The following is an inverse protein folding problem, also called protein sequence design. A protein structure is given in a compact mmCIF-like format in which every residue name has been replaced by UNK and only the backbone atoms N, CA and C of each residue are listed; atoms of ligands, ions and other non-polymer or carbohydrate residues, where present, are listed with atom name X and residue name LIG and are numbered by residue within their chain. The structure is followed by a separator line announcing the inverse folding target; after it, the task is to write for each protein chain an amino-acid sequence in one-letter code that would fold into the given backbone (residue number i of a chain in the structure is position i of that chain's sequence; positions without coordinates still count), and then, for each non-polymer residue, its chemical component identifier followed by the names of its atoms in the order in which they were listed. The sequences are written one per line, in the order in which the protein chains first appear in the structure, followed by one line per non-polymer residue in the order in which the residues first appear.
data_IF_313112704692
#
_entry.id   IF_313112704692
#
_cell.length_a   1.000
_cell.length_b   1.000
_cell.length_c   1.000
_cell.angle_alpha   90.00
_cell.angle_beta   90.00
_cell.angle_gamma   90.00
#
_symmetry.space_group_name_H-M   'P 1'
#
loop_
_entity.id
_entity.type
_entity.pdbx_description
1 polymer ?
#
# COMPACT_ATOMS: atom_id res chain seq x y z
N UNK A 1 14.75 18.49 1.93
CA UNK A 1 13.93 18.69 3.01
C UNK A 1 12.26 18.93 1.85
N UNK A 2 11.81 17.92 2.17
CA UNK A 2 10.42 17.85 1.80
C UNK A 2 9.72 18.99 2.20
N UNK A 3 8.90 19.91 2.06
CA UNK A 3 8.52 21.45 2.69
C UNK A 3 7.16 20.70 3.11
N UNK A 4 6.64 21.16 4.75
CA UNK A 4 5.62 20.64 5.05
C UNK A 4 4.50 21.28 4.42
N UNK A 5 4.01 20.40 4.07
CA UNK A 5 2.58 20.13 3.48
C UNK A 5 1.41 20.79 3.97
N UNK A 6 1.32 22.19 3.78
CA UNK A 6 -0.20 22.53 4.38
C UNK A 6 -1.48 21.83 4.94
N UNK A 7 -2.11 21.48 5.74
CA UNK A 7 -3.42 20.64 6.31
C UNK A 7 -4.20 21.39 6.21
N UNK A 8 -5.21 21.00 4.49
CA UNK A 8 -6.84 21.71 4.11
C UNK A 8 -7.79 20.86 4.05
N UNK A 9 -7.59 19.69 4.75
CA UNK A 9 -8.89 19.00 4.82
C UNK A 9 -9.08 18.60 6.36
N UNK A 10 -10.26 18.32 6.48
CA UNK A 10 -10.55 17.69 7.78
C UNK A 10 -10.10 16.83 8.26
N UNK A 11 -10.15 15.52 7.32
CA UNK A 11 -9.61 14.36 7.83
C UNK A 11 -8.26 13.84 7.17
N UNK A 12 -7.22 13.30 8.35
CA UNK A 12 -6.06 13.10 7.91
C UNK A 12 -5.81 11.27 8.34
N UNK A 13 -4.86 11.11 6.74
CA UNK A 13 -4.67 9.75 6.81
C UNK A 13 -3.08 9.88 7.07
N UNK A 14 -1.71 9.27 7.98
CA UNK A 14 -1.00 9.14 8.01
C UNK A 14 -0.25 8.35 7.97
N UNK A 15 0.64 8.00 6.44
CA UNK A 15 0.91 6.41 6.40
C UNK A 15 2.13 5.92 5.78
N UNK A 16 3.30 5.05 6.36
CA UNK A 16 4.58 5.19 6.11
C UNK A 16 4.91 5.89 5.09
N UNK A 17 4.78 5.05 3.94
CA UNK A 17 5.43 5.23 2.67
C UNK A 17 4.69 5.91 1.49
N UNK A 18 5.54 5.99 0.42
CA UNK A 18 4.98 6.59 -0.79
C UNK A 18 3.59 5.04 -1.76
N UNK A 19 4.09 4.02 -1.18
CA UNK A 19 3.37 3.23 -2.20
C UNK A 19 1.75 2.79 -0.89
N UNK A 20 2.12 3.19 -0.13
CA UNK A 20 0.59 3.04 0.57
C UNK A 20 0.02 4.13 0.32
N UNK A 21 0.62 5.83 0.31
CA UNK A 21 -0.55 6.75 -0.08
C UNK A 21 -0.88 6.19 -1.01
N UNK A 22 -0.57 6.14 -2.23
CA UNK A 22 -0.83 5.91 -3.41
C UNK A 22 -2.02 4.47 -3.75
N UNK A 23 -1.80 3.37 -2.51
CA UNK A 23 -2.48 2.78 -2.59
C UNK A 23 -4.05 3.32 -1.67
N UNK A 24 -3.92 3.93 -0.66
CA UNK A 24 -4.92 4.29 0.11
C UNK A 24 -5.62 5.18 -0.68
N UNK A 25 -4.82 6.36 -1.49
CA UNK A 25 -5.27 7.01 -2.55
C UNK A 25 -6.41 6.37 -3.29
N UNK A 26 -6.18 5.31 -4.01
CA UNK A 26 -6.97 5.07 -4.84
C UNK A 26 -8.26 4.15 -4.19
N UNK A 27 -7.81 3.70 -2.43
CA UNK A 27 -9.08 3.28 -1.61
C UNK A 27 -9.64 4.64 -1.38
N UNK A 28 -9.28 5.72 -1.13
CA UNK A 28 -10.16 6.36 -0.97
C UNK A 28 -10.96 6.60 -2.21
N UNK A 29 -10.16 7.11 -3.39
CA UNK A 29 -11.53 7.18 -4.29
C UNK A 29 -12.59 5.89 -4.80
N UNK A 30 -12.10 5.05 -4.96
CA UNK A 30 -13.05 3.41 -4.60
C UNK A 30 -14.32 3.30 -3.63
N UNK A 31 -14.01 4.03 -2.49
CA UNK A 31 -15.13 3.93 -1.64
C UNK A 31 -15.61 5.42 -1.97
N UNK A 32 -15.16 6.01 -2.36
CA UNK A 32 -15.74 8.14 -2.74
C UNK A 32 -15.58 8.61 -1.56
N UNK A 33 -14.61 8.23 -0.78
CA UNK A 33 -14.47 9.15 0.45
C UNK A 33 -14.12 10.63 0.24
N UNK A 34 -14.58 11.75 0.86
CA UNK A 34 -14.29 13.05 1.02
C UNK A 34 -13.57 13.81 2.20
N UNK A 35 -13.16 14.64 2.04
CA UNK A 35 -12.24 15.06 2.79
C UNK A 35 -10.70 14.59 3.34
N UNK A 36 -10.24 13.37 2.95
CA UNK A 36 -9.52 12.67 3.74
C UNK A 36 -7.71 13.19 2.69
N UNK A 37 -7.15 13.83 3.51
CA UNK A 37 -5.29 14.24 3.45
C UNK A 37 -4.54 13.08 3.84
N UNK A 38 -3.94 12.70 2.92
CA UNK A 38 -2.53 11.62 2.72
C UNK A 38 -1.42 12.15 2.54
N UNK A 39 -1.06 12.13 3.88
CA UNK A 39 0.40 12.40 3.94
C UNK A 39 1.67 11.18 4.47
N UNK A 40 2.92 11.67 4.06
CA UNK A 40 3.76 9.91 4.62
C UNK A 40 4.36 10.90 5.59
N UNK A 41 4.39 9.51 6.27
CA UNK A 41 5.25 9.51 7.50
C UNK A 41 7.14 9.61 7.46
N UNK A 42 7.21 8.49 5.90
CA UNK A 42 8.73 8.17 5.94
C UNK A 42 9.71 7.28 6.67
N UNK A 43 8.95 6.22 7.13
CA UNK A 43 9.11 4.56 7.43
C UNK A 43 9.39 5.09 8.77
N UNK A 44 9.36 3.95 9.71
CA UNK A 44 9.18 3.67 10.99
C UNK A 44 9.64 4.82 12.28
N UNK A 45 10.72 5.23 11.90
CA UNK A 45 11.62 6.37 12.82
C UNK A 45 10.97 7.31 12.82
N UNK A 46 10.64 7.85 11.60
CA UNK A 46 9.88 9.20 11.07
C UNK A 46 8.84 9.32 11.47
N UNK A 47 7.83 8.35 11.77
CA UNK A 47 6.51 8.55 12.90
C UNK A 47 6.34 9.58 14.11
N UNK A 48 7.35 9.50 14.61
CA UNK A 48 7.59 10.49 16.21
C UNK A 48 8.37 12.03 15.39
N UNK A 49 8.62 12.28 14.41
CA UNK A 49 9.26 13.20 13.82
C UNK A 49 8.04 13.63 13.15
N UNK A 50 7.29 12.93 12.85
CA UNK A 50 5.87 14.02 11.49
C UNK A 50 5.18 14.06 12.53
N UNK A 51 4.23 13.10 13.27
CA UNK A 51 3.88 13.64 13.70
C UNK A 51 3.45 14.69 15.34
N UNK A 52 4.70 15.20 14.72
CA UNK A 52 5.55 16.30 15.86
C UNK A 52 5.35 17.44 15.49
N UNK A 53 5.86 17.50 13.78
CA UNK A 53 5.79 18.37 12.53
C UNK A 53 3.79 18.95 12.40
N UNK A 54 3.13 17.67 12.15
CA UNK A 54 1.88 17.87 11.86
C UNK A 54 1.02 18.35 12.65
N UNK A 55 1.10 18.59 14.45
CA UNK A 55 0.51 19.13 15.24
C UNK A 55 1.01 21.00 15.03
N UNK A 56 2.01 21.14 14.48
CA UNK A 56 2.48 22.29 14.23
C UNK A 56 1.99 22.64 13.00
N UNK A 57 1.50 22.24 12.40
CA UNK A 57 1.58 22.61 10.75
C UNK A 57 0.02 23.56 10.75
N UNK A 58 0.12 24.41 9.84
CA UNK A 58 -1.39 25.26 9.66
C UNK A 58 -2.13 24.66 9.19
N UNK A 59 -3.67 24.58 9.80
CA UNK A 59 -4.93 23.99 9.27
C UNK A 59 -4.87 22.32 10.10
N UNK A 60 -4.22 22.34 11.14
CA UNK A 60 -4.12 21.34 12.22
C UNK A 60 -5.55 21.45 13.07
N UNK A 61 -5.55 22.58 13.25
CA UNK A 61 -6.90 23.10 14.18
C UNK A 61 -8.00 22.77 13.44
N UNK A 62 -8.50 22.26 12.14
CA UNK A 62 -9.63 22.08 11.50
C UNK A 62 -9.49 20.69 11.59
N UNK A 63 -8.69 19.66 11.98
CA UNK A 63 -8.69 18.34 11.66
C UNK A 63 -9.63 17.56 12.60
N UNK A 64 -10.41 17.03 12.37
CA UNK A 64 -11.08 16.20 12.99
C UNK A 64 -11.49 15.02 13.02
N UNK A 65 -10.04 14.25 12.54
CA UNK A 65 -10.26 12.84 12.74
C UNK A 65 -8.42 12.88 12.27
N UNK A 66 -7.94 11.84 12.99
CA UNK A 66 -6.47 11.09 12.61
C UNK A 66 -6.26 9.85 12.43
N UNK A 67 -6.66 9.14 11.34
CA UNK A 67 -6.12 7.94 10.92
C UNK A 67 -4.55 7.67 10.78
N UNK A 68 -3.90 6.77 11.52
CA UNK A 68 -2.63 6.21 11.53
C UNK A 68 -2.21 4.66 10.76
N UNK A 69 -1.87 4.46 9.42
CA UNK A 69 -1.34 3.08 9.03
C UNK A 69 0.04 2.92 9.29
N UNK A 70 0.13 1.71 9.57
CA UNK A 70 2.02 1.29 9.93
C UNK A 70 1.41 -0.42 9.34
N UNK A 71 2.73 -0.89 8.85
CA UNK A 71 3.22 -2.18 8.99
C UNK A 71 3.06 -3.24 10.12
N UNK A 72 3.05 -4.31 10.05
CA UNK A 72 3.02 -4.89 11.33
C UNK A 72 4.65 -5.15 11.87
N UNK A 73 5.32 -5.45 10.78
CA UNK A 73 6.39 -6.09 10.10
C UNK A 73 6.97 -7.50 10.75
N UNK A 74 7.33 -7.65 12.09
CA UNK A 74 7.58 -8.23 12.48
C UNK A 74 7.34 -8.71 14.27
N UNK A 75 6.47 -7.52 14.54
CA UNK A 75 5.51 -7.29 16.13
C UNK A 75 4.29 -6.29 15.94
N UNK A 76 3.21 -6.90 15.42
CA UNK A 76 2.27 -6.10 15.42
C UNK A 76 1.58 -5.47 17.04
N UNK A 77 1.59 -6.10 17.99
CA UNK A 77 1.90 -5.05 19.06
C UNK A 77 2.92 -3.97 19.51
N UNK A 78 4.02 -3.98 19.06
CA UNK A 78 5.40 -3.38 19.32
C UNK A 78 4.90 -2.03 18.39
N UNK A 79 4.29 -2.57 17.60
CA UNK A 79 4.41 -1.70 16.26
C UNK A 79 3.13 -0.45 16.43
N UNK A 80 1.74 -1.04 17.24
CA UNK A 80 0.96 -0.78 17.87
C UNK A 80 1.33 0.39 18.98
N UNK A 81 1.75 -0.55 20.09
CA UNK A 81 2.57 0.46 21.33
C UNK A 81 3.22 1.55 20.53
N UNK A 82 4.78 1.64 19.62
CA UNK A 82 5.12 2.31 19.33
C UNK A 82 4.57 3.56 18.62
N UNK A 83 3.20 3.29 17.86
CA UNK A 83 2.41 4.89 17.98
C UNK A 83 1.75 5.14 18.65
N UNK A 84 0.99 4.11 20.07
CA UNK A 84 0.29 4.79 21.39
C UNK A 84 1.02 5.93 21.91
N UNK A 85 2.50 5.24 22.21
CA UNK A 85 3.83 6.12 22.88
C UNK A 85 3.13 7.57 22.34
N UNK A 86 3.47 7.45 20.79
CA UNK A 86 4.05 8.79 20.16
C UNK A 86 2.75 9.83 20.60
N UNK A 87 1.70 9.38 20.46
CA UNK A 87 0.48 9.77 20.46
C UNK A 87 0.10 10.82 22.36
N UNK A 88 0.20 9.35 23.01
CA UNK A 88 0.12 10.03 24.65
C UNK A 88 1.06 11.12 25.22
N UNK A 89 2.57 10.92 24.41
CA UNK A 89 3.62 11.73 24.78
C UNK A 89 3.39 13.20 24.30
N UNK A 90 2.45 13.15 23.44
CA UNK A 90 1.84 14.66 22.70
C UNK A 90 0.49 15.45 23.10
N UNK A 91 -0.29 13.98 24.04
CA UNK A 91 -1.30 14.17 25.07
C UNK A 91 -2.10 14.51 23.78
N UNK A 92 -1.80 13.65 22.74
CA UNK A 92 -3.13 13.31 22.13
C UNK A 92 -3.82 11.72 22.44
N UNK A 93 -5.02 11.89 21.71
CA UNK A 93 -5.88 10.87 21.81
C UNK A 93 -5.06 9.37 21.74
N UNK A 94 -5.48 8.41 22.36
CA UNK A 94 -4.41 7.30 21.89
C UNK A 94 -5.55 6.29 21.93
N UNK A 95 -6.26 5.64 20.76
CA UNK A 95 -6.44 4.38 21.18
C UNK A 95 -6.43 2.82 22.00
N UNK A 96 -7.13 2.02 22.57
CA UNK A 96 -6.82 0.80 23.22
C UNK A 96 -6.23 -0.20 22.13
N UNK A 97 -6.96 -0.47 21.27
CA UNK A 97 -6.59 -1.24 20.17
C UNK A 97 -6.49 -0.85 18.83
N UNK A 98 -6.27 -1.67 18.13
CA UNK A 98 -5.57 -1.58 16.71
C UNK A 98 -7.02 -1.42 15.62
N UNK A 99 -7.60 -1.04 14.52
CA UNK A 99 -8.69 -0.21 14.25
C UNK A 99 -9.74 0.39 14.91
N UNK A 100 -9.59 0.70 16.33
CA UNK A 100 -10.51 0.97 16.90
C UNK A 100 -10.12 2.62 17.18
N UNK A 101 -11.45 3.50 17.05
CA UNK A 101 -11.61 4.86 16.98
C UNK A 101 -11.39 5.37 18.31
N UNK A 102 -10.86 6.56 18.59
CA UNK A 102 -10.94 6.78 19.86
C UNK A 102 -11.71 7.85 19.69
N UNK A 103 -13.33 8.30 20.11
CA UNK A 103 -13.48 9.41 19.71
C UNK A 103 -13.31 10.75 20.49
N UNK A 104 -12.74 11.65 20.43
CA UNK A 104 -12.05 13.31 21.29
C UNK A 104 -12.33 14.22 19.98
N UNK A 105 -10.88 15.36 20.20
CA UNK A 105 -11.04 16.43 19.23
C UNK A 105 -8.99 16.33 19.16
N UNK A 106 -8.96 15.80 18.56
CA UNK A 106 -9.67 15.03 16.88
C UNK A 106 -9.46 13.56 17.56
N UNK A 107 -10.75 12.92 16.90
CA UNK A 107 -11.08 11.37 16.95
C UNK A 107 -9.58 10.44 16.30
N UNK A 108 -8.73 9.86 17.19
CA UNK A 108 -8.06 8.98 16.30
C UNK A 108 -7.92 7.95 16.17
N UNK A 109 -7.55 7.31 15.08
CA UNK A 109 -7.62 5.48 14.76
C UNK A 109 -6.70 4.95 13.99
N UNK A 110 -6.28 3.81 14.34
CA UNK A 110 -4.04 3.63 14.56
C UNK A 110 -4.68 1.82 13.98
N UNK A 111 -4.33 1.83 12.35
CA UNK A 111 -4.32 0.31 11.76
C UNK A 111 -3.05 0.25 11.69
N UNK A 112 -3.17 -1.44 12.08
CA UNK A 112 -1.84 -1.65 11.70
C UNK A 112 -2.15 -3.25 10.87
N UNK A 113 -1.41 -3.48 9.82
CA UNK A 113 -1.53 -4.23 8.50
C UNK A 113 -0.25 -5.55 8.45
N UNK A 114 -0.76 -6.23 8.78
CA UNK A 114 -2.34 -7.37 8.24
C UNK A 114 -3.13 -7.22 9.43
N UNK A 115 -4.33 -6.51 9.07
CA UNK A 115 -5.48 -6.77 10.37
C UNK A 115 -5.61 -7.94 10.80
N UNK A 116 -5.49 -8.62 12.21
CA UNK A 116 -5.64 -9.71 13.05
C UNK A 116 -4.40 -10.25 12.57
N UNK A 117 -3.36 -9.82 11.89
CA UNK A 117 -2.01 -10.63 11.83
C UNK A 117 -1.17 -10.13 12.94
N UNK A 118 -0.34 -11.18 13.83
CA UNK A 118 0.81 -10.60 14.71
C UNK A 118 2.28 -9.74 13.62
N UNK A 119 2.32 -10.70 12.45
CA UNK A 119 3.72 -10.39 11.48
C UNK A 119 2.92 -9.59 10.07
N UNK A 120 3.64 -9.08 9.67
CA UNK A 120 3.68 -8.74 7.62
C UNK A 120 3.70 -7.35 7.47
N UNK A 121 3.01 -6.95 6.38
CA UNK A 121 3.06 -5.74 5.93
C UNK A 121 1.60 -5.61 4.70
N UNK A 122 1.87 -4.52 4.16
CA UNK A 122 0.38 -4.24 3.24
C UNK A 122 0.48 -4.96 2.05
N UNK A 123 1.94 -5.81 1.74
CA UNK A 123 1.64 -6.94 0.61
C UNK A 123 0.97 -7.86 0.75
N UNK A 124 1.11 -8.80 2.11
CA UNK A 124 0.54 -9.66 2.44
C UNK A 124 -1.15 -9.83 1.89
N UNK A 125 -1.70 -8.37 2.42
CA UNK A 125 -3.03 -8.10 1.79
C UNK A 125 -3.47 -8.11 0.98
N UNK A 126 -2.60 -8.03 -0.26
CA UNK A 126 -2.52 -7.66 -1.43
C UNK A 126 -2.62 -8.77 -2.35
N UNK A 127 -1.51 -9.55 -1.63
CA UNK A 127 -1.54 -11.03 -1.95
C UNK A 127 -3.01 -12.17 -2.00
N UNK A 128 -3.33 -12.03 -0.69
CA UNK A 128 -4.18 -12.62 -0.08
C UNK A 128 -5.50 -11.96 -1.18
N UNK A 129 -5.57 -11.05 -1.42
CA UNK A 129 -6.63 -10.15 -2.37
C UNK A 129 -6.96 -10.93 -3.76
N UNK A 130 -5.64 -11.44 -3.73
CA UNK A 130 -5.38 -12.18 -5.74
C UNK A 130 -5.16 -13.67 -5.72
N UNK A 131 -5.16 -14.26 -3.82
CA UNK A 131 -4.94 -15.90 -4.24
C UNK A 131 -5.79 -16.74 -4.73
N UNK A 132 -6.94 -16.28 -5.56
CA UNK A 132 -7.94 -16.96 -6.15
C UNK A 132 -7.26 -16.41 -7.72
N UNK A 133 -6.58 -15.85 -8.13
CA UNK A 133 -6.28 -15.04 -9.41
C UNK A 133 -5.41 -16.24 -10.02
N UNK A 134 -5.43 -17.07 -11.48
CA UNK A 134 -4.46 -18.00 -11.61
C UNK A 134 -3.06 -17.64 -11.87
N UNK A 135 -2.69 -16.49 -12.17
CA UNK A 135 -1.15 -15.97 -12.15
C UNK A 135 -0.36 -16.41 -10.67
N UNK A 136 -1.27 -16.06 -9.69
CA UNK A 136 -0.43 -16.51 -7.79
C UNK A 136 0.22 -17.74 -8.49
N UNK A 137 -0.42 -19.02 -8.70
CA UNK A 137 0.36 -20.02 -8.99
C UNK A 137 1.76 -20.01 -9.66
N UNK A 138 1.48 -19.17 -10.78
CA UNK A 138 2.87 -19.11 -11.19
C UNK A 138 4.43 -18.06 -10.93
N UNK A 139 3.70 -16.94 -9.60
CA UNK A 139 4.58 -16.36 -8.94
C UNK A 139 4.75 -17.59 -8.10
N UNK A 140 3.86 -18.46 -7.44
CA UNK A 140 4.40 -19.13 -6.19
C UNK A 140 5.38 -19.82 -6.56
N UNK A 141 5.44 -20.61 -7.85
CA UNK A 141 5.96 -21.63 -8.48
C UNK A 141 7.32 -20.92 -8.97
N UNK A 142 7.69 -19.75 -9.34
CA UNK A 142 8.93 -18.94 -9.85
C UNK A 142 9.38 -18.77 -8.51
N UNK A 143 8.79 -18.61 -6.80
CA UNK A 143 9.79 -18.32 -6.12
C UNK A 143 10.38 -19.24 -5.46
N UNK A 144 9.28 -20.68 -5.62
CA UNK A 144 9.79 -22.22 -5.28
C UNK A 144 11.01 -22.46 -5.62
N UNK A 145 11.05 -22.43 -7.28
CA UNK A 145 11.92 -22.81 -8.50
C UNK A 145 13.12 -22.10 -7.71
N UNK A 146 13.13 -20.63 -7.09
CA UNK A 146 14.78 -19.87 -6.94
C UNK A 146 14.80 -20.27 -5.73
N UNK A 147 14.27 -20.66 -4.84
CA UNK A 147 14.43 -21.14 -3.55
C UNK A 147 15.01 -22.54 -3.70
N UNK A 148 14.49 -23.48 -4.45
CA UNK A 148 15.41 -24.86 -4.64
C UNK A 148 16.39 -24.72 -5.78
N UNK A 149 16.70 -24.33 -6.45
CA UNK A 149 17.94 -23.47 -6.98
C UNK A 149 19.45 -22.68 -6.05
N UNK A 150 18.67 -22.80 -5.10
CA UNK A 150 19.97 -21.61 -3.92
C UNK A 150 20.12 -20.30 -4.55
N UNK A 151 18.85 -19.83 -5.37
CA UNK A 151 19.38 -18.47 -5.53
C UNK A 151 18.87 -17.24 -4.16
N UNK A 152 19.81 -16.81 -3.84
CA UNK A 152 19.61 -16.15 -2.82
C UNK A 152 18.25 -15.10 -3.23
N UNK A 153 17.29 -15.34 -2.32
CA UNK A 153 15.98 -14.71 -2.30
C UNK A 153 15.95 -13.05 -1.43
N UNK A 154 14.69 -12.18 -1.88
CA UNK A 154 14.67 -11.18 -0.85
C UNK A 154 14.14 -11.14 0.17
N UNK A 155 14.89 -10.46 1.38
CA UNK A 155 14.26 -11.01 2.39
C UNK A 155 12.05 -10.85 3.19
N UNK A 156 12.44 -9.77 2.28
CA UNK A 156 10.62 -9.72 1.85
C UNK A 156 10.12 -10.15 0.24
N UNK A 157 9.63 -11.31 0.69
CA UNK A 157 8.85 -12.34 -0.25
C UNK A 157 7.62 -11.65 -0.65
N UNK A 158 7.09 -10.96 0.33
CA UNK A 158 5.76 -10.75 0.07
C UNK A 158 5.88 -9.64 -0.87
N UNK A 159 6.74 -8.17 -0.68
CA UNK A 159 7.02 -7.32 -1.78
C UNK A 159 7.70 -8.15 -2.98
N UNK A 160 8.13 -8.83 -3.23
CA UNK A 160 8.80 -9.71 -4.01
C UNK A 160 7.91 -10.38 -5.01
N UNK A 161 6.61 -10.45 -4.05
CA UNK A 161 5.98 -11.83 -4.90
C UNK A 161 4.93 -10.92 -5.78
N UNK A 162 4.44 -9.85 -4.60
CA UNK A 162 3.59 -8.53 -5.16
C UNK A 162 4.12 -8.21 -6.62
N UNK A 163 5.44 -7.66 -6.79
CA UNK A 163 6.00 -7.30 -7.81
C UNK A 163 5.91 -8.30 -8.66
N UNK A 164 6.17 -9.68 -8.51
CA UNK A 164 6.28 -10.90 -9.80
C UNK A 164 4.61 -10.69 -10.23
N UNK A 165 3.89 -10.69 -9.36
CA UNK A 165 2.55 -10.51 -9.82
C UNK A 165 2.02 -9.23 -10.84
N UNK A 166 2.18 -8.32 -10.38
CA UNK A 166 2.08 -7.21 -11.40
C UNK A 166 2.86 -7.07 -12.17
N UNK A 167 3.91 -7.82 -13.09
CA UNK A 167 5.10 -7.72 -14.09
C UNK A 167 4.14 -8.68 -14.94
N UNK A 168 3.04 -9.30 -14.10
CA UNK A 168 2.34 -10.33 -15.25
C UNK A 168 1.25 -9.49 -15.63
N UNK A 169 1.00 -8.10 -14.96
CA UNK A 169 -0.21 -7.33 -15.09
C UNK A 169 0.23 -6.57 -15.84
N UNK A 170 1.17 -6.42 -15.99
CA UNK A 170 1.65 -4.53 -16.41
C UNK A 170 1.79 -4.67 -18.15
N UNK A 171 0.97 -4.44 -18.63
CA UNK A 171 1.73 -4.11 -20.69
C UNK A 171 0.57 -2.40 -20.63
N UNK A 172 1.21 -1.24 -20.42
CA UNK A 172 0.53 -0.21 -20.62
C UNK A 172 0.63 -0.02 -22.32
N UNK A 173 1.71 -1.10 -22.73
CA UNK A 173 1.51 -0.71 -24.13
C UNK A 173 0.51 -1.27 -24.92
N UNK A 174 -0.26 -1.87 -24.29
CA UNK A 174 -1.73 -2.59 -24.97
C UNK A 174 -2.42 -1.58 -25.17
N UNK A 175 -2.76 -0.63 -24.56
CA UNK A 175 -4.09 0.18 -24.53
C UNK A 175 -3.46 0.97 -26.18
N UNK A 176 -2.41 1.16 -26.13
CA UNK A 176 -1.52 2.04 -27.48
C UNK A 176 -1.56 1.43 -28.97
N UNK A 177 -1.62 0.03 -28.45
CA UNK A 177 -1.12 -1.03 -29.44
C UNK A 177 -2.85 -1.37 -29.97
N UNK A 178 -3.55 -1.79 -29.15
CA UNK A 178 -5.11 -1.97 -29.53
C UNK A 178 -5.72 -0.96 -30.14
N UNK A 179 -5.34 0.48 -30.14
CA UNK A 179 -5.83 1.78 -30.73
C UNK A 179 -5.17 2.03 -32.23
N UNK A 180 -4.02 1.35 -32.29
CA UNK A 180 -3.15 1.05 -33.50
C UNK A 180 -4.10 -0.30 -34.02
N UNK A 181 -4.30 -0.91 -33.88
CA UNK A 181 -4.57 -2.49 -34.22
C UNK A 181 -6.29 -2.44 -34.92
N UNK A 182 -7.07 -1.56 -34.35
CA UNK A 182 -8.32 -0.77 -34.68
C UNK A 182 -8.04 0.29 -36.01
N UNK A 183 -6.72 0.90 -35.70
CA UNK A 183 -6.52 1.92 -37.61
C UNK A 183 -6.08 1.03 -38.30
N UNK A 184 -5.40 0.10 -37.87
CA UNK A 184 -4.74 -0.91 -38.74
C UNK A 184 -4.28 -2.19 -38.91
N UNK A 185 -5.51 -2.82 -39.30
CA UNK A 185 -5.80 -4.29 -38.78
C UNK A 185 -4.99 -5.36 -39.85
N UNK A 186 -4.46 -4.42 -41.25
CA UNK A 186 -3.16 -5.54 -41.80
C UNK A 186 -2.10 -5.62 -41.31
N UNK A 187 -1.78 -5.30 -39.69
CA UNK A 187 -0.61 -5.78 -39.22
C UNK A 187 -0.49 -6.71 -38.02
N UNK A 188 -2.09 -7.39 -37.96
CA UNK A 188 -2.50 -8.39 -37.16
C UNK A 188 -2.10 -9.63 -36.70
N UNK A 189 -0.49 -9.91 -37.54
CA UNK A 189 0.08 -10.83 -37.71
C UNK A 189 1.78 -10.84 -36.88
N UNK A 190 1.76 -9.43 -36.68
CA UNK A 190 3.43 -9.00 -35.71
C UNK A 190 2.58 -8.29 -34.13
N UNK A 191 2.25 -9.03 -33.25
CA UNK A 191 2.44 -8.80 -32.27
C UNK A 191 3.67 -8.49 -32.23
N UNK A 192 4.32 -7.35 -31.19
CA UNK A 192 5.39 -7.84 -30.42
C UNK A 192 5.72 -8.60 -29.37
N UNK A 193 6.21 -9.66 -29.84
CA UNK A 193 6.17 -10.60 -29.07
C UNK A 193 7.38 -10.31 -27.93
N UNK A 194 7.29 -9.10 -27.28
CA UNK A 194 8.26 -8.54 -26.20
C UNK A 194 7.65 -8.98 -25.15
N UNK A 195 7.63 -9.99 -24.77
CA UNK A 195 7.52 -11.02 -23.14
C UNK A 195 8.70 -10.07 -22.51
N UNK A 196 9.73 -9.38 -23.01
CA UNK A 196 11.54 -9.26 -22.50
C UNK A 196 11.08 -8.54 -20.96
N UNK A 197 10.23 -7.10 -21.34
CA UNK A 197 10.05 -6.55 -20.35
C UNK A 197 9.40 -6.99 -18.91
N UNK A 198 8.08 -7.51 -19.19
CA UNK A 198 7.78 -8.52 -18.31
C UNK A 198 8.33 -9.86 -17.32
N UNK A 199 9.39 -10.61 -18.06
CA UNK A 199 9.97 -11.22 -17.90
C UNK A 199 11.14 -10.63 -16.77
N UNK A 200 11.76 -9.38 -17.64
CA UNK A 200 12.62 -8.48 -16.87
C UNK A 200 12.31 -7.98 -15.50
N UNK A 201 10.99 -7.90 -15.19
CA UNK A 201 10.10 -7.05 -14.06
C UNK A 201 10.10 -8.20 -12.82
N UNK A 202 9.42 -9.63 -13.67
CA UNK A 202 9.42 -10.47 -12.87
C UNK A 202 10.87 -11.23 -12.63
N UNK A 203 12.25 -10.74 -13.00
CA UNK A 203 13.66 -11.80 -12.51
C UNK A 203 13.91 -10.57 -11.71
N UNK A 204 13.73 -9.07 -12.15
CA UNK A 204 13.78 -8.08 -11.25
C UNK A 204 13.50 -8.16 -9.83
N UNK A 205 11.92 -8.48 -9.88
CA UNK A 205 11.15 -8.84 -8.34
C UNK A 205 12.05 -9.77 -7.79
N UNK A 206 12.96 -10.33 -7.91
CA UNK A 206 13.46 -11.23 -7.20
C UNK A 206 14.99 -11.07 -6.85
N UNK A 207 15.01 -9.89 -6.96
CA UNK A 207 16.37 -9.26 -6.37
C UNK A 207 16.10 -8.45 -5.42
N UNK A 208 17.60 -8.12 -4.58
CA UNK A 208 17.41 -7.42 -3.43
C UNK A 208 17.31 -5.95 -3.38
N UNK A 209 16.81 -5.07 -4.75
CA UNK A 209 16.31 -3.72 -4.56
C UNK A 209 15.49 -3.55 -6.08
N UNK A 210 13.94 -3.93 -6.65
CA UNK A 210 13.58 -3.72 -7.74
C UNK A 210 12.33 -2.53 -7.46
N UNK A 211 12.45 -1.66 -8.65
CA UNK A 211 11.66 -0.39 -8.54
C UNK A 211 10.25 -0.88 -9.12
N UNK A 212 9.55 -2.05 -8.90
CA UNK A 212 8.14 -1.63 -9.32
C UNK A 212 7.15 -1.44 -7.88
N UNK A 213 6.07 -0.53 -7.67
CA UNK A 213 5.58 0.13 -7.19
C UNK A 213 3.77 0.09 -6.59
N UNK A 214 3.85 -0.51 -5.74
CA UNK A 214 2.34 -1.25 -5.32
C UNK A 214 1.60 -0.25 -5.66
N UNK A 215 1.40 0.72 -4.84
CA UNK A 215 0.71 1.77 -5.12
C UNK A 215 0.37 2.27 -6.56
N UNK A 216 1.10 2.46 -7.52
CA UNK A 216 0.62 2.61 -9.06
C UNK A 216 -0.21 1.37 -9.00
N UNK A 217 -0.17 0.18 -8.91
CA UNK A 217 -0.79 -0.83 -9.46
C UNK A 217 -2.48 -1.08 -8.90
N UNK A 218 -2.28 -0.33 -7.77
CA UNK A 218 -3.84 -0.19 -7.10
C UNK A 218 -4.75 1.20 -7.60
N UNK A 219 -3.73 2.36 -8.50
CA UNK A 219 -4.49 3.01 -9.28
C UNK A 219 -5.16 2.58 -10.56
N UNK A 220 -4.52 1.24 -10.87
CA UNK A 220 -4.47 0.37 -12.33
C UNK A 220 -5.82 -0.67 -11.95
N UNK A 221 -6.39 -0.44 -10.91
CA UNK A 221 -7.20 -1.53 -10.32
C UNK A 221 -6.96 -2.98 -10.29
N UNK A 222 -5.60 -3.33 -9.89
CA UNK A 222 -5.09 -4.41 -9.92
C UNK A 222 -5.33 -5.40 -8.72
N UNK A 223 -5.66 -4.51 -7.88
CA UNK A 223 -6.21 -5.00 -6.71
C UNK A 223 -7.65 -5.23 -6.42
N UNK A 224 -7.99 -6.59 -6.01
CA UNK A 224 -9.58 -6.46 -5.77
C UNK A 224 -9.81 -6.35 -4.41
N UNK A 225 -10.37 -4.77 -4.34
CA UNK A 225 -10.74 -3.78 -3.25
C UNK A 225 -12.22 -4.32 -2.64
N UNK A 226 -12.73 -5.13 -3.01
CA UNK A 226 -13.96 -5.63 -2.57
C UNK A 226 -13.59 -6.94 -1.87
N UNK A 227 -12.72 -7.53 -1.87
CA UNK A 227 -12.04 -8.64 -1.11
C UNK A 227 -12.18 -8.82 0.05
N UNK A 228 -12.74 -9.93 0.67
CA UNK A 228 -12.80 -9.88 2.40
C UNK A 228 -11.22 -9.96 2.78
N UNK A 229 -10.08 -9.78 2.04
CA UNK A 229 -8.70 -9.41 2.82
C UNK A 229 -8.61 -8.10 3.12
N UNK A 230 -9.27 -7.10 2.06
CA UNK A 230 -9.25 -5.53 2.75
C UNK A 230 -10.49 -4.51 3.16
N UNK A 231 -11.72 -5.93 3.57
CA UNK A 231 -12.81 -5.38 4.89
C UNK A 231 -12.41 -4.88 6.39
N UNK A 232 -11.63 -5.53 6.56
CA UNK A 232 -11.40 -4.67 8.03
C UNK A 232 -10.62 -2.96 7.47
N UNK A 233 -9.78 -3.30 6.45
CA UNK A 233 -9.22 -1.60 5.97
C UNK A 233 -10.14 -1.12 5.39
N UNK A 234 -10.88 -1.21 4.98
CA UNK A 234 -12.47 -0.61 4.25
C UNK A 234 -12.92 -0.09 5.28
N UNK A 235 -13.17 -1.36 6.47
CA UNK A 235 -14.10 -0.58 7.56
C UNK A 235 -13.40 0.62 8.48
N UNK A 236 -11.79 0.74 8.64
CA UNK A 236 -11.19 1.68 9.31
C UNK A 236 -11.31 2.84 8.68
N UNK A 237 -11.24 2.86 7.02
CA UNK A 237 -10.93 3.60 6.30
C UNK A 237 -12.37 4.94 6.28
N UNK A 238 -13.64 3.80 6.18
CA UNK A 238 -15.04 4.27 6.79
C UNK A 238 -15.13 5.04 8.12
N UNK A 239 -14.74 4.49 8.94
CA UNK A 239 -14.42 4.88 10.37
C UNK A 239 -13.82 6.79 10.53
N UNK A 240 -12.88 7.06 9.61
CA UNK A 240 -12.58 8.36 9.76
C UNK A 240 -12.87 9.44 9.19
#
# INVERSE_FOLDING_TARGET
MEKTQAITQSKLLLVEGKDERNLFGALVNHLSLKDIQIIVAGGYTQFQTRLKAIATTPGWENVQSLGIVRDADNDAEAAFQSICSVLRNRGLPSPLKSAELFVADPSVSILIVPPHSATGMLEDVCLESVKDNPAISCVNGYFECLRNTMVRQSPHLAKASVRAFLASREMVEMSVFEHFQEQYPSLNNQYPRQTNPAFVHAFLASRYRPDLDLGVAAQKGYWNFDHDAFSSIRRFMETL
#
